data_IF_147155594240
#
_entry.id   IF_147155594240
#
_cell.length_a   1.000
_cell.length_b   1.000
_cell.length_c   1.000
_cell.angle_alpha   90.00
_cell.angle_beta   90.00
_cell.angle_gamma   90.00
#
_symmetry.space_group_name_H-M   'P 1'
#
loop_
_entity.id
_entity.type
_entity.pdbx_description
1 polymer ?
#
# COMPACT_ATOMS: atom_id res chain seq x y z
N UNK A 1 -13.02 -34.85 31.49
CA UNK A 1 -12.65 -33.61 30.36
C UNK A 1 -12.52 -32.70 32.17
N UNK A 2 -11.27 -32.77 32.93
CA UNK A 2 -10.79 -31.85 34.08
C UNK A 2 -10.93 -30.12 33.52
N UNK A 3 -11.58 -29.55 33.05
CA UNK A 3 -11.58 -28.41 33.36
C UNK A 3 -10.01 -27.34 33.64
N UNK A 4 -9.27 -27.34 33.19
CA UNK A 4 -7.66 -26.40 33.54
C UNK A 4 -8.30 -24.79 33.88
N UNK A 5 -8.12 -25.04 35.17
CA UNK A 5 -8.43 -23.68 35.48
C UNK A 5 -6.66 -22.32 35.74
N UNK A 6 -7.22 -21.47 35.01
CA UNK A 6 -5.56 -20.54 35.12
C UNK A 6 -5.88 -19.76 36.95
N UNK A 7 -4.62 -19.88 37.43
CA UNK A 7 -4.39 -19.40 38.53
C UNK A 7 -3.14 -18.17 38.79
N UNK A 8 -3.42 -17.18 39.27
CA UNK A 8 -2.53 -16.36 39.34
C UNK A 8 -1.81 -16.15 40.69
N UNK A 9 -0.59 -16.46 41.11
CA UNK A 9 -0.41 -16.74 42.37
C UNK A 9 1.22 -15.58 42.52
N UNK A 10 0.95 -15.15 44.25
CA UNK A 10 2.46 -14.52 44.06
C UNK A 10 3.05 -15.20 45.85
N UNK A 11 4.16 -15.93 45.19
CA UNK A 11 5.02 -16.94 46.48
C UNK A 11 6.63 -16.66 46.22
N UNK A 12 6.93 -16.53 47.55
CA UNK A 12 8.35 -16.36 47.29
C UNK A 12 9.52 -17.76 47.75
N UNK A 13 10.21 -17.10 46.63
CA UNK A 13 11.74 -18.05 46.68
C UNK A 13 12.14 -18.49 47.93
N UNK A 14 13.19 -19.20 48.11
CA UNK A 14 14.47 -19.56 48.98
C UNK A 14 15.16 -18.36 49.33
N UNK A 15 15.62 -17.59 48.38
CA UNK A 15 16.24 -16.41 48.66
C UNK A 15 15.28 -14.75 48.95
N UNK A 16 14.08 -14.99 49.57
CA UNK A 16 12.81 -14.46 50.05
C UNK A 16 12.64 -13.21 49.36
N UNK A 17 12.93 -13.58 48.05
CA UNK A 17 12.22 -12.72 46.82
C UNK A 17 10.74 -13.00 46.34
N UNK A 18 9.74 -11.52 46.43
CA UNK A 18 8.00 -12.14 45.72
C UNK A 18 8.16 -12.47 44.52
N UNK A 19 7.96 -13.68 43.85
CA UNK A 19 7.82 -13.91 42.19
C UNK A 19 6.08 -14.26 42.26
N UNK A 20 5.74 -13.70 41.17
CA UNK A 20 4.16 -13.24 40.79
C UNK A 20 4.06 -14.06 39.13
N UNK A 21 3.08 -14.97 39.07
CA UNK A 21 3.28 -15.59 37.62
C UNK A 21 1.89 -16.42 37.39
N UNK A 22 1.44 -16.71 36.90
CA UNK A 22 0.09 -17.63 36.29
C UNK A 22 0.48 -19.08 35.98
N UNK A 23 -0.33 -19.94 36.38
CA UNK A 23 -0.22 -21.44 36.42
C UNK A 23 -1.39 -21.91 36.19
N UNK A 24 -1.65 -22.95 35.03
CA UNK A 24 -2.85 -23.63 34.97
C UNK A 24 -2.99 -25.12 36.15
N UNK A 25 -4.00 -25.33 36.94
CA UNK A 25 -4.27 -26.40 37.24
C UNK A 25 -5.89 -26.67 37.52
N UNK A 26 -6.15 -27.89 37.89
CA UNK A 26 -7.20 -28.82 38.29
C UNK A 26 -8.29 -28.26 39.31
N UNK A 27 -7.13 -27.68 40.37
CA UNK A 27 -8.12 -26.97 41.42
C UNK A 27 -6.91 -26.05 42.35
N UNK A 28 -7.17 -25.00 43.28
CA UNK A 28 -6.21 -24.01 44.37
C UNK A 28 -5.61 -25.11 44.87
N UNK A 29 -6.04 -26.18 45.21
CA UNK A 29 -4.92 -27.17 46.21
C UNK A 29 -4.19 -27.68 45.03
N UNK A 30 -4.59 -27.91 43.69
CA UNK A 30 -3.34 -28.41 43.08
C UNK A 30 -2.71 -27.64 42.81
N UNK A 31 -2.71 -26.50 42.30
CA UNK A 31 -1.63 -24.72 42.31
C UNK A 31 -0.52 -24.95 43.36
N UNK A 32 -1.67 -25.06 44.23
CA UNK A 32 -0.53 -24.77 45.67
C UNK A 32 0.29 -26.12 45.75
N UNK A 33 0.17 -27.35 45.70
CA UNK A 33 1.22 -28.24 45.67
C UNK A 33 2.18 -28.15 44.29
N UNK A 34 1.59 -27.53 43.08
CA UNK A 34 3.06 -27.44 41.78
C UNK A 34 3.91 -26.31 42.72
N UNK A 35 3.56 -25.55 43.49
CA UNK A 35 4.31 -24.34 43.70
C UNK A 35 5.14 -24.89 45.06
N UNK A 36 5.12 -25.81 45.50
CA UNK A 36 5.68 -26.17 46.82
C UNK A 36 7.02 -27.50 45.99
N UNK A 37 6.51 -27.95 44.95
CA UNK A 37 7.23 -28.91 44.25
C UNK A 37 8.45 -27.64 43.03
N UNK A 38 7.70 -26.71 43.08
CA UNK A 38 9.25 -25.14 42.84
C UNK A 38 10.01 -25.15 43.83
N UNK A 39 9.55 -25.37 44.85
CA UNK A 39 10.24 -24.42 45.81
C UNK A 39 9.91 -23.31 46.03
N UNK A 40 8.88 -22.79 46.09
CA UNK A 40 8.25 -21.73 46.03
C UNK A 40 6.67 -21.50 47.02
N UNK A 41 6.89 -20.43 48.15
CA UNK A 41 6.01 -20.67 49.34
C UNK A 41 4.95 -19.61 49.14
N UNK A 42 4.24 -20.32 48.92
CA UNK A 42 2.75 -19.04 48.41
C UNK A 42 2.26 -18.31 49.39
N UNK A 43 2.46 -16.87 49.08
CA UNK A 43 1.86 -15.98 49.70
C UNK A 43 0.72 -15.70 49.65
N UNK A 44 -0.27 -15.66 48.34
CA UNK A 44 -1.66 -15.81 47.75
C UNK A 44 -1.71 -16.36 46.31
N UNK A 45 -2.79 -17.19 46.19
CA UNK A 45 -3.61 -18.08 45.16
C UNK A 45 -4.77 -17.30 44.96
N UNK A 46 -4.87 -17.12 43.94
CA UNK A 46 -6.35 -16.82 43.26
C UNK A 46 -6.76 -17.44 41.96
N UNK A 47 -7.90 -17.40 41.70
CA UNK A 47 -7.76 -17.98 39.96
C UNK A 47 -8.32 -16.48 39.55
N UNK A 48 -7.44 -16.82 38.50
CA UNK A 48 -6.82 -16.34 37.37
C UNK A 48 -8.68 -15.54 36.59
N UNK A 49 -9.25 -14.57 37.24
CA UNK A 49 -10.30 -14.02 36.63
C UNK A 49 -9.88 -13.83 34.94
N UNK A 50 -10.45 -14.30 33.93
CA UNK A 50 -10.12 -13.62 32.45
C UNK A 50 -10.36 -12.00 32.86
N UNK A 51 -9.32 -11.57 32.67
CA UNK A 51 -8.40 -10.19 32.99
C UNK A 51 -9.00 -9.27 31.38
N UNK A 52 -10.73 -8.81 31.27
CA UNK A 52 -10.76 -7.92 30.92
C UNK A 52 -10.56 -6.57 31.19
N UNK A 53 -9.23 -6.13 30.76
CA UNK A 53 -9.03 -4.72 31.27
C UNK A 53 -7.31 -4.76 31.09
N UNK A 54 -7.40 -4.07 30.07
CA UNK A 54 -5.59 -3.10 30.08
C UNK A 54 -4.36 -4.08 29.56
N UNK A 55 -3.76 -5.15 29.86
CA UNK A 55 -3.13 -5.92 29.84
C UNK A 55 -3.12 -7.47 28.94
N UNK A 56 -4.55 -6.82 28.53
CA UNK A 56 -4.21 -8.56 27.25
C UNK A 56 -3.73 -7.57 25.77
N UNK A 57 -3.13 -8.06 25.12
CA UNK A 57 -2.85 -7.95 24.00
C UNK A 57 -3.86 -7.39 22.87
N UNK A 58 -3.89 -6.11 23.05
CA UNK A 58 -4.96 -4.94 22.43
C UNK A 58 -4.59 -5.14 20.91
N UNK A 59 -4.90 -6.27 20.56
CA UNK A 59 -5.29 -6.45 18.83
C UNK A 59 -6.35 -5.50 18.50
N UNK A 60 -6.48 -4.40 18.70
CA UNK A 60 -7.11 -3.22 18.09
C UNK A 60 -7.64 -3.48 16.70
N UNK A 61 -8.57 -4.49 16.52
CA UNK A 61 -9.62 -4.67 15.03
C UNK A 61 -9.56 -3.55 14.39
N UNK A 62 -8.33 -2.96 13.63
CA UNK A 62 -8.06 -1.52 12.73
C UNK A 62 -6.69 -1.24 12.82
N UNK A 63 -5.80 -1.53 14.10
CA UNK A 63 -4.53 -0.81 14.12
C UNK A 63 -3.45 -2.12 13.72
N UNK A 64 -3.76 -3.17 13.01
CA UNK A 64 -2.62 -4.00 12.87
C UNK A 64 -1.88 -3.37 11.33
N UNK A 65 -0.88 -3.61 11.56
CA UNK A 65 0.35 -2.62 10.01
C UNK A 65 -0.27 -3.84 9.22
N UNK A 66 -0.92 -3.41 8.02
CA UNK A 66 -1.05 -4.45 6.85
C UNK A 66 0.00 -4.54 6.21
N UNK A 67 0.12 -6.31 5.93
CA UNK A 67 1.47 -6.43 4.76
C UNK A 67 1.63 -5.51 3.82
N UNK A 68 2.89 -5.02 3.03
CA UNK A 68 3.03 -4.22 2.24
C UNK A 68 3.81 -4.58 1.21
N UNK A 69 4.07 -4.01 0.25
CA UNK A 69 4.82 -4.36 -0.77
C UNK A 69 6.29 -4.19 -0.34
N UNK A 70 6.64 -3.49 0.69
CA UNK A 70 8.30 -3.64 1.15
C UNK A 70 8.29 -4.70 2.23
N UNK A 71 7.11 -5.13 3.30
CA UNK A 71 6.79 -6.55 3.56
C UNK A 71 7.38 -8.01 2.95
N UNK A 72 6.51 -7.77 2.10
CA UNK A 72 6.57 -8.82 0.68
C UNK A 72 8.06 -9.15 -0.23
N UNK A 73 8.37 -7.40 -0.69
CA UNK A 73 9.78 -7.71 -1.19
C UNK A 73 10.84 -8.18 -0.46
N UNK A 74 11.24 -7.68 1.11
CA UNK A 74 11.97 -8.12 2.15
C UNK A 74 11.94 -9.90 2.56
N UNK A 75 10.80 -9.88 2.68
CA UNK A 75 10.61 -11.46 2.84
C UNK A 75 11.18 -12.09 1.45
N UNK A 76 10.60 -12.39 0.34
CA UNK A 76 11.02 -12.64 -1.04
C UNK A 76 12.28 -12.86 -0.82
N UNK A 77 13.06 -11.67 -1.09
CA UNK A 77 14.67 -11.34 -0.83
C UNK A 77 15.25 -12.46 0.06
N UNK A 78 15.03 -12.29 1.22
CA UNK A 78 15.59 -13.17 2.50
C UNK A 78 15.20 -14.75 2.14
N UNK A 79 14.00 -15.10 1.31
CA UNK A 79 13.75 -16.39 1.30
C UNK A 79 14.71 -16.82 0.00
N UNK A 80 14.59 -16.28 -0.59
CA UNK A 80 15.62 -16.04 -1.98
C UNK A 80 17.61 -16.42 -1.45
N UNK A 81 17.44 -15.67 -0.76
CA UNK A 81 19.25 -16.19 -0.37
C UNK A 81 19.38 -17.06 0.75
N UNK A 82 18.17 -17.42 1.75
CA UNK A 82 18.43 -18.36 2.50
C UNK A 82 18.39 -19.83 1.69
N UNK A 83 17.44 -20.00 0.53
CA UNK A 83 17.31 -21.40 -0.10
C UNK A 83 18.51 -21.17 -1.11
N UNK A 84 19.21 -20.56 -1.57
CA UNK A 84 20.25 -20.52 -2.26
C UNK A 84 21.29 -20.69 -1.54
N UNK A 85 21.64 -20.38 -0.21
CA UNK A 85 22.70 -20.85 0.71
C UNK A 85 22.20 -22.39 1.24
N UNK A 86 21.32 -22.82 0.39
CA UNK A 86 20.90 -24.25 0.88
C UNK A 86 20.31 -24.99 1.61
N UNK A 87 19.87 -23.62 2.87
CA UNK A 87 18.93 -23.94 4.10
C UNK A 87 17.49 -24.96 2.90
N UNK A 88 17.24 -25.97 4.25
CA UNK A 88 15.77 -26.08 3.42
C UNK A 88 14.76 -25.47 3.73
N UNK A 89 14.23 -25.72 2.82
CA UNK A 89 12.42 -24.76 3.09
C UNK A 89 11.79 -24.34 4.36
N UNK A 90 11.65 -25.74 5.02
CA UNK A 90 11.53 -25.45 6.65
C UNK A 90 11.39 -24.84 7.57
N UNK A 91 13.41 -25.03 7.29
CA UNK A 91 14.67 -24.07 8.04
C UNK A 91 13.96 -22.33 8.04
N UNK A 92 14.04 -21.81 6.44
CA UNK A 92 13.64 -21.42 5.89
C UNK A 92 12.54 -20.27 6.26
N UNK A 93 11.70 -21.41 6.13
CA UNK A 93 10.02 -20.48 6.41
C UNK A 93 9.98 -20.45 8.23
N UNK A 94 11.06 -21.04 9.02
CA UNK A 94 10.68 -20.73 10.43
C UNK A 94 11.39 -19.72 10.63
N UNK A 95 13.01 -19.57 10.01
CA UNK A 95 13.49 -18.17 10.40
C UNK A 95 12.73 -17.03 9.74
N UNK A 96 12.17 -17.03 8.81
CA UNK A 96 11.39 -15.94 8.17
C UNK A 96 10.07 -15.36 9.16
N UNK A 97 10.02 -16.76 9.52
CA UNK A 97 8.39 -16.67 10.58
C UNK A 97 8.98 -15.77 11.69
N UNK A 98 9.93 -16.22 12.49
CA UNK A 98 10.40 -15.24 13.85
C UNK A 98 11.20 -14.22 13.17
N UNK A 99 11.63 -13.85 12.57
CA UNK A 99 12.33 -12.62 12.07
C UNK A 99 11.43 -11.59 11.56
N UNK A 100 10.09 -11.86 11.13
CA UNK A 100 9.58 -10.77 10.27
C UNK A 100 8.99 -9.78 11.27
N UNK A 101 9.44 -8.44 10.81
CA UNK A 101 8.77 -7.67 11.89
C UNK A 101 6.99 -7.38 11.90
N UNK A 102 6.54 -7.68 10.45
CA UNK A 102 5.18 -7.52 10.11
C UNK A 102 4.46 -8.85 10.96
N UNK A 103 4.03 -8.75 12.02
CA UNK A 103 3.16 -9.71 12.74
C UNK A 103 2.32 -10.61 11.89
N UNK A 104 1.48 -10.01 11.30
CA UNK A 104 0.64 -10.30 10.73
C UNK A 104 1.35 -11.38 9.57
N UNK A 105 2.26 -10.83 8.68
CA UNK A 105 3.33 -11.89 7.77
C UNK A 105 3.68 -12.54 8.47
N UNK A 106 4.43 -12.78 9.67
CA UNK A 106 4.77 -13.76 10.74
C UNK A 106 4.25 -14.81 10.91
N UNK A 107 2.72 -14.51 11.74
CA UNK A 107 1.48 -15.47 11.52
C UNK A 107 1.18 -16.06 9.81
N UNK A 108 1.04 -15.61 8.99
CA UNK A 108 0.87 -16.37 7.73
C UNK A 108 1.95 -17.26 7.59
N UNK A 109 2.96 -16.43 7.58
CA UNK A 109 4.50 -17.54 7.23
C UNK A 109 4.71 -19.05 8.33
N UNK A 110 3.85 -18.47 9.54
CA UNK A 110 3.63 -19.86 10.80
C UNK A 110 2.85 -20.71 10.07
N UNK A 111 1.67 -20.58 9.43
CA UNK A 111 0.95 -20.90 9.14
C UNK A 111 1.24 -22.19 7.91
N UNK A 112 2.00 -21.49 6.53
CA UNK A 112 2.48 -21.91 5.26
C UNK A 112 3.61 -23.36 5.97
N UNK A 113 4.53 -22.58 7.15
CA UNK A 113 5.52 -23.25 7.90
C UNK A 113 4.62 -25.17 7.58
N UNK A 114 3.95 -24.71 8.73
CA UNK A 114 2.87 -25.83 9.50
C UNK A 114 2.18 -27.01 8.02
N UNK A 115 1.79 -25.68 7.22
CA UNK A 115 0.89 -26.98 5.86
C UNK A 115 2.15 -27.77 5.29
N UNK A 116 3.73 -27.28 5.02
CA UNK A 116 4.51 -27.62 4.23
C UNK A 116 5.50 -28.78 5.34
N UNK A 117 5.44 -28.24 6.27
CA UNK A 117 5.54 -29.36 7.50
C UNK A 117 4.62 -30.73 7.49
N UNK A 118 3.60 -30.69 6.94
CA UNK A 118 2.26 -31.76 6.73
C UNK A 118 2.26 -32.38 5.74
N UNK A 119 3.37 -31.44 4.06
CA UNK A 119 3.36 -32.27 3.14
C UNK A 119 2.85 -31.48 2.20
N UNK A 120 2.32 -30.18 2.12
CA UNK A 120 1.63 -29.76 1.41
C UNK A 120 2.63 -28.58 0.50
N UNK A 121 2.57 -28.45 -0.68
CA UNK A 121 3.25 -28.17 -1.22
C UNK A 121 3.68 -26.09 -1.32
N UNK A 122 4.69 -25.58 -1.13
CA UNK A 122 4.61 -24.45 -1.08
C UNK A 122 3.80 -23.74 -1.98
N UNK A 123 3.74 -23.33 -3.23
CA UNK A 123 2.89 -23.16 -3.83
C UNK A 123 1.41 -22.96 -3.48
N UNK A 124 1.06 -24.10 -3.09
CA UNK A 124 -0.59 -24.48 -2.19
C UNK A 124 -0.75 -23.72 -0.97
N UNK A 125 0.44 -23.76 -0.40
CA UNK A 125 0.18 -23.06 0.99
C UNK A 125 0.38 -21.33 0.62
N UNK A 126 0.54 -20.91 -0.55
CA UNK A 126 0.55 -19.72 -0.76
C UNK A 126 -0.65 -18.98 -0.74
N UNK A 127 -1.49 -19.93 -1.66
CA UNK A 127 -2.40 -20.19 -2.61
C UNK A 127 -3.81 -19.84 -1.33
N UNK A 128 -3.27 -20.70 -0.47
CA UNK A 128 -4.61 -20.48 0.84
C UNK A 128 -4.53 -18.98 1.53
N UNK A 129 -3.21 -17.90 1.01
CA UNK A 129 -3.34 -16.57 1.67
C UNK A 129 -3.59 -15.59 0.45
N UNK A 130 -4.04 -15.98 -0.44
CA UNK A 130 -4.32 -14.85 -1.99
C UNK A 130 -4.61 -13.81 -1.36
N UNK A 131 -5.10 -13.25 -0.62
CA UNK A 131 -5.14 -11.64 0.03
C UNK A 131 -3.46 -10.85 0.14
N UNK A 132 -3.09 -12.05 0.33
CA UNK A 132 -1.88 -11.43 0.97
C UNK A 132 -0.27 -12.08 -0.06
N UNK A 133 -0.36 -12.51 -0.68
CA UNK A 133 0.40 -12.82 -2.08
C UNK A 133 -0.23 -13.33 -3.17
N UNK A 134 0.62 -12.20 -3.77
CA UNK A 134 -0.15 -11.75 -5.42
C UNK A 134 0.12 -13.03 -6.59
N UNK A 135 -1.10 -13.17 -7.52
CA UNK A 135 -1.03 -14.38 -8.46
C UNK A 135 0.44 -14.54 -9.17
N UNK A 136 1.05 -13.17 -9.12
CA UNK A 136 2.72 -13.77 -10.10
C UNK A 136 3.51 -14.81 -9.07
N UNK A 137 3.51 -14.28 -7.20
CA UNK A 137 4.37 -15.29 -6.61
C UNK A 137 4.06 -16.17 -6.64
N UNK A 138 2.30 -16.75 -6.04
CA UNK A 138 1.78 -18.03 -6.09
C UNK A 138 2.44 -19.03 -7.77
N UNK A 139 2.28 -18.42 -8.81
CA UNK A 139 2.55 -19.17 -10.09
C UNK A 139 4.06 -18.94 -10.25
N UNK A 140 4.93 -18.03 -9.59
CA UNK A 140 6.20 -18.41 -10.06
C UNK A 140 6.82 -19.31 -9.27
N UNK A 141 6.12 -19.49 -7.63
CA UNK A 141 6.80 -20.11 -6.85
C UNK A 141 5.86 -21.99 -7.38
N UNK A 142 5.31 -21.81 -7.88
CA UNK A 142 4.18 -23.12 -8.74
C UNK A 142 5.23 -23.80 -9.62
N UNK A 143 5.74 -23.16 -10.84
CA UNK A 143 6.58 -23.27 -11.84
C UNK A 143 7.82 -23.55 -11.46
N UNK A 144 8.31 -22.87 -10.37
CA UNK A 144 9.86 -23.17 -9.83
C UNK A 144 9.70 -24.74 -8.94
N UNK A 145 8.76 -25.20 -8.49
CA UNK A 145 7.91 -26.62 -7.70
C UNK A 145 8.15 -27.65 -9.00
N UNK A 146 7.46 -27.38 -9.27
CA UNK A 146 7.10 -28.19 -11.02
C UNK A 146 8.32 -28.49 -11.38
N UNK A 147 9.13 -27.37 -11.91
CA UNK A 147 9.86 -27.72 -13.07
C UNK A 147 11.23 -28.25 -12.09
N UNK A 148 11.51 -27.80 -10.44
CA UNK A 148 12.62 -28.23 -9.66
C UNK A 148 13.89 -26.88 -10.11
N UNK A 149 13.21 -25.60 -10.24
CA UNK A 149 14.37 -24.91 -10.30
C UNK A 149 13.63 -23.59 -9.29
N UNK A 150 13.24 -24.04 -7.97
CA UNK A 150 12.53 -23.51 -6.85
C UNK A 150 13.55 -21.85 -6.56
N UNK A 151 14.86 -22.18 -6.77
CA UNK A 151 15.94 -21.22 -6.29
C UNK A 151 15.92 -20.26 -7.20
N UNK A 152 15.79 -20.28 -8.44
CA UNK A 152 15.97 -19.53 -9.71
C UNK A 152 14.01 -18.71 -9.51
N UNK A 153 12.87 -19.41 -9.08
CA UNK A 153 11.66 -18.77 -9.06
C UNK A 153 11.94 -17.77 -8.00
N UNK A 154 12.63 -18.57 -7.20
CA UNK A 154 12.40 -17.32 -5.04
C UNK A 154 13.20 -15.99 -5.88
N UNK A 155 14.31 -15.81 -6.30
CA UNK A 155 15.23 -15.08 -7.12
C UNK A 155 14.32 -14.17 -8.08
N UNK A 156 14.27 -14.44 -8.66
CA UNK A 156 12.80 -13.76 -9.71
C UNK A 156 11.99 -13.22 -9.28
N UNK A 157 11.24 -13.82 -7.99
CA UNK A 157 10.21 -13.09 -6.89
C UNK A 157 10.84 -11.77 -6.36
N UNK A 158 11.82 -12.12 -5.93
CA UNK A 158 12.59 -11.10 -4.90
C UNK A 158 13.25 -10.11 -5.86
N UNK A 159 13.50 -9.82 -6.84
CA UNK A 159 14.24 -9.12 -8.40
C UNK A 159 12.74 -8.18 -8.61
N UNK A 160 11.77 -8.89 -8.64
CA UNK A 160 10.46 -8.15 -9.41
C UNK A 160 10.31 -7.08 -8.26
N UNK A 161 9.79 -7.90 -7.03
CA UNK A 161 9.26 -7.11 -5.84
C UNK A 161 10.09 -5.97 -5.55
N UNK A 162 11.64 -6.42 -5.16
CA UNK A 162 12.50 -5.18 -5.22
C UNK A 162 12.27 -3.93 -5.91
N UNK A 163 12.09 -4.34 -7.39
CA UNK A 163 11.97 -2.98 -8.32
C UNK A 163 11.12 -2.77 -8.35
N UNK A 164 9.76 -3.47 -8.20
CA UNK A 164 8.16 -2.42 -8.09
C UNK A 164 8.60 -1.75 -7.00
N UNK A 165 8.71 -2.05 -5.86
CA UNK A 165 9.49 -1.26 -4.64
C UNK A 165 9.91 -0.09 -4.82
N UNK A 166 10.92 -0.15 -5.44
CA UNK A 166 12.49 0.80 -5.50
C UNK A 166 11.45 2.01 -6.78
N UNK A 167 10.38 1.21 -7.70
CA UNK A 167 9.77 2.16 -8.41
C UNK A 167 8.92 3.09 -7.89
N UNK A 168 8.14 2.13 -6.38
CA UNK A 168 6.97 3.01 -6.04
C UNK A 168 7.20 3.99 -5.26
N UNK A 169 8.68 3.68 -4.16
CA UNK A 169 8.98 4.40 -3.33
C UNK A 169 9.67 5.97 -4.23
N UNK A 170 10.66 5.63 -5.29
CA UNK A 170 10.33 6.71 -6.50
C UNK A 170 9.95 7.54 -6.90
N UNK A 171 8.56 7.22 -6.72
CA UNK A 171 7.18 8.29 -7.33
C UNK A 171 7.17 8.43 -5.82
N UNK A 172 6.58 8.08 -5.03
CA UNK A 172 6.08 8.12 -3.32
C UNK A 172 7.26 9.76 -3.02
N UNK A 173 8.21 9.47 -2.91
CA UNK A 173 9.41 10.61 -2.61
C UNK A 173 9.28 11.54 -3.34
N UNK A 174 9.04 11.68 -4.59
CA UNK A 174 9.01 12.77 -5.52
C UNK A 174 7.42 13.69 -5.34
N UNK A 175 6.89 12.60 -5.20
CA UNK A 175 5.29 13.37 -4.67
C UNK A 175 5.35 13.85 -3.39
N UNK A 176 6.13 13.23 -2.22
CA UNK A 176 5.71 13.80 -0.72
C UNK A 176 5.64 14.77 -0.23
N UNK A 177 7.07 16.13 -0.67
CA UNK A 177 6.93 17.16 -0.73
C UNK A 177 5.57 18.04 -1.39
N UNK A 178 5.38 18.04 -2.16
CA UNK A 178 4.22 18.70 -2.93
C UNK A 178 2.90 18.51 -1.95
N UNK A 179 2.56 17.16 -1.85
CA UNK A 179 1.56 16.81 -0.56
C UNK A 179 1.53 17.35 0.32
N UNK A 180 2.52 17.76 0.72
CA UNK A 180 2.84 18.50 2.19
C UNK A 180 2.62 19.98 2.31
N UNK A 181 3.27 20.51 1.25
CA UNK A 181 2.86 21.52 0.85
C UNK A 181 1.27 22.34 0.60
N UNK A 182 0.93 21.29 -0.07
CA UNK A 182 -0.52 21.70 -0.82
C UNK A 182 -1.43 21.39 0.49
N UNK A 183 -1.23 20.22 1.60
CA UNK A 183 -1.87 20.02 3.02
C UNK A 183 -1.89 21.38 3.89
N UNK A 184 -0.54 21.78 3.91
CA UNK A 184 0.24 23.00 4.27
C UNK A 184 -0.51 24.24 4.14
N UNK A 185 -0.54 24.64 2.42
CA UNK A 185 -1.65 25.72 1.98
C UNK A 185 -3.20 25.58 2.51
N UNK A 186 -3.72 24.25 2.12
CA UNK A 186 -5.04 24.38 2.39
C UNK A 186 -5.45 24.68 3.57
N UNK A 187 -4.88 23.70 5.00
CA UNK A 187 -4.95 24.35 5.94
C UNK A 187 -4.89 25.63 6.71
N UNK A 188 -3.76 26.38 6.20
CA UNK A 188 -3.80 27.93 5.97
C UNK A 188 -4.77 28.89 5.71
N UNK A 189 -5.20 28.20 4.41
CA UNK A 189 -6.47 29.06 3.55
C UNK A 189 -7.97 28.69 4.47
N UNK A 190 -8.17 27.48 4.69
CA UNK A 190 -9.26 26.99 5.58
C UNK A 190 -8.99 27.87 7.10
N UNK A 191 -7.76 28.14 7.58
CA UNK A 191 -7.63 28.61 9.20
C UNK A 191 -8.00 30.36 8.92
N UNK A 192 -7.26 30.98 7.91
CA UNK A 192 -8.03 32.32 7.17
C UNK A 192 -8.96 32.70 7.19
N UNK A 193 -9.86 31.50 6.91
CA UNK A 193 -11.37 31.69 6.45
C UNK A 193 -11.80 31.60 8.22
N UNK A 194 -11.76 30.75 8.98
CA UNK A 194 -12.19 30.27 9.82
C UNK A 194 -12.08 31.01 11.23
N UNK A 195 -10.96 31.83 11.01
CA UNK A 195 -10.66 32.68 12.51
C UNK A 195 -10.71 34.09 11.76
N UNK A 196 -9.95 34.57 10.65
CA UNK A 196 -9.37 36.04 10.21
C UNK A 196 -10.55 36.53 9.73
N UNK A 197 -11.25 35.84 8.86
CA UNK A 197 -12.19 36.65 7.89
C UNK A 197 -13.32 37.17 8.41
N UNK A 198 -13.78 36.51 9.94
CA UNK A 198 -14.97 36.99 10.79
C UNK A 198 -14.63 38.02 11.30
N UNK A 199 -13.39 37.89 11.86
CA UNK A 199 -12.77 38.76 12.78
C UNK A 199 -13.11 40.48 11.93
N UNK A 200 -12.41 40.18 11.00
CA UNK A 200 -12.40 41.37 10.16
C UNK A 200 -13.64 41.87 9.85
N UNK A 201 -14.78 40.89 9.16
CA UNK A 201 -16.04 41.69 9.45
C UNK A 201 -17.05 41.84 10.23
N UNK A 202 -17.00 41.59 11.33
CA UNK A 202 -17.03 41.95 12.50
C UNK A 202 -16.47 43.39 12.86
N UNK A 203 -15.37 43.61 12.87
CA UNK A 203 -14.50 44.75 12.76
C UNK A 203 -15.45 45.78 11.64
N UNK A 204 -15.67 45.71 10.66
CA UNK A 204 -16.04 46.73 9.64
C UNK A 204 -17.21 46.94 10.12
N UNK A 205 -18.54 45.68 10.19
CA UNK A 205 -19.96 45.94 10.96
C UNK A 205 -19.89 47.43 11.97
N UNK A 206 -19.03 47.16 12.62
CA UNK A 206 -19.03 48.15 13.74
C UNK A 206 -18.63 49.90 13.30
N UNK A 207 -17.83 49.96 12.25
CA UNK A 207 -17.34 51.15 11.10
C UNK A 207 -18.43 51.61 10.39
N UNK A 208 -19.75 51.04 9.94
CA UNK A 208 -21.04 50.95 9.28
C UNK A 208 -20.64 51.56 7.99
N UNK A 209 -19.63 50.97 7.00
CA UNK A 209 -19.30 50.95 5.62
C UNK A 209 -19.62 49.69 5.29
N UNK A 210 -19.93 49.93 3.59
CA UNK A 210 -20.26 48.44 3.25
C UNK A 210 -18.76 48.15 2.78
N UNK A 211 -18.34 46.62 3.25
CA UNK A 211 -17.57 46.01 2.38
C UNK A 211 -17.36 46.01 1.01
N UNK A 212 -16.10 45.84 0.51
CA UNK A 212 -15.68 46.02 -0.97
C UNK A 212 -16.09 44.55 -1.51
N UNK A 213 -16.08 44.79 -2.89
CA UNK A 213 -16.57 43.17 -3.35
C UNK A 213 -15.79 42.03 -3.55
N UNK A 214 -14.69 42.16 -3.04
CA UNK A 214 -13.58 40.91 -2.70
C UNK A 214 -13.54 40.55 -1.77
N UNK A 215 -14.02 41.36 -0.65
CA UNK A 215 -13.77 41.25 0.99
C UNK A 215 -15.08 40.48 0.86
N UNK A 216 -16.27 40.96 0.52
CA UNK A 216 -17.69 40.14 0.23
C UNK A 216 -17.80 38.85 0.00
N UNK A 217 -16.81 38.47 -0.98
CA UNK A 217 -16.90 37.03 -1.78
C UNK A 217 -16.10 36.24 -0.56
N UNK A 218 -14.98 36.92 0.41
CA UNK A 218 -14.34 35.92 1.29
C UNK A 218 -14.87 35.76 3.02
N UNK A 219 -16.08 36.66 2.74
CA UNK A 219 -16.92 36.38 3.83
C UNK A 219 -17.96 35.43 3.31
N UNK A 220 -18.64 35.76 2.51
CA UNK A 220 -19.34 34.80 1.82
C UNK A 220 -18.66 33.25 1.98
N UNK A 221 -17.65 32.66 1.42
CA UNK A 221 -17.16 31.59 1.64
C UNK A 221 -17.18 31.75 3.16
N UNK A 222 -16.34 31.88 3.54
CA UNK A 222 -16.08 31.85 5.13
C UNK A 222 -17.51 31.32 5.93
N UNK A 223 -18.20 32.62 6.13
CA UNK A 223 -20.12 31.83 7.14
C UNK A 223 -20.49 30.70 6.06
N UNK A 224 -20.19 30.08 4.61
CA UNK A 224 -19.91 28.68 4.15
C UNK A 224 -19.48 27.82 5.00
N UNK A 225 -18.58 28.06 5.06
CA UNK A 225 -17.20 27.04 5.74
C UNK A 225 -17.78 26.45 6.80
N UNK A 226 -18.11 27.15 7.75
CA UNK A 226 -18.55 26.43 8.99
C UNK A 226 -19.38 25.66 9.41
N UNK A 227 -20.24 25.49 7.85
CA UNK A 227 -21.54 24.50 7.45
C UNK A 227 -20.94 23.65 6.53
N UNK A 228 -20.66 23.57 5.85
CA UNK A 228 -19.58 23.14 4.53
C UNK A 228 -18.21 22.36 5.44
N UNK A 229 -17.78 22.75 5.87
CA UNK A 229 -16.34 22.30 6.79
C UNK A 229 -16.61 20.92 7.36
N UNK A 230 -17.46 20.56 8.37
CA UNK A 230 -18.21 19.11 8.46
C UNK A 230 -18.66 18.58 7.61
N UNK A 231 -19.43 19.33 6.86
CA UNK A 231 -20.07 18.33 5.84
C UNK A 231 -19.38 17.45 5.08
N UNK A 232 -18.04 18.30 4.40
CA UNK A 232 -16.76 18.06 3.63
C UNK A 232 -16.14 17.05 4.04
N UNK A 233 -15.77 17.32 5.56
CA UNK A 233 -14.84 15.96 6.24
C UNK A 233 -15.56 14.90 6.05
N UNK A 234 -16.97 14.81 6.55
CA UNK A 234 -17.67 13.71 6.38
C UNK A 234 -17.86 13.26 5.09
N UNK A 235 -18.33 13.86 3.84
CA UNK A 235 -17.99 13.46 2.94
C UNK A 235 -16.97 12.69 2.44
N UNK A 236 -15.50 13.82 2.77
CA UNK A 236 -14.07 12.70 2.31
C UNK A 236 -13.88 11.58 3.14
N UNK A 237 -14.42 11.13 4.86
CA UNK A 237 -14.60 10.42 5.21
C UNK A 237 -15.56 9.05 4.29
N UNK A 238 -16.50 9.27 4.26
CA UNK A 238 -17.30 8.44 3.42
C UNK A 238 -17.31 8.24 2.44
N UNK A 239 -16.83 8.92 1.52
CA UNK A 239 -15.84 8.26 0.18
C UNK A 239 -14.67 8.11 0.25
N UNK A 240 -13.86 8.41 1.05
CA UNK A 240 -12.85 7.09 1.47
C UNK A 240 -12.93 5.93 1.77
N UNK A 241 -13.55 5.63 2.62
CA UNK A 241 -14.58 4.64 3.07
C UNK A 241 -15.10 3.55 1.68
N UNK A 242 -15.82 4.34 1.19
CA UNK A 242 -16.34 3.71 0.01
C UNK A 242 -15.58 3.32 -0.82
N UNK A 243 -14.33 4.01 -1.16
CA UNK A 243 -13.18 3.84 -2.13
C UNK A 243 -12.78 2.74 -2.11
N UNK A 244 -12.47 2.63 -0.82
CA UNK A 244 -11.51 1.73 -0.25
C UNK A 244 -11.94 0.34 -0.61
N UNK A 245 -13.39 0.49 -0.24
CA UNK A 245 -13.99 -0.77 -0.70
C UNK A 245 -14.01 -1.40 -1.74
N UNK A 246 -14.34 -0.53 -2.86
CA UNK A 246 -14.95 -0.57 -3.91
C UNK A 246 -13.81 0.10 -4.91
N UNK A 247 -12.87 0.57 -4.73
CA UNK A 247 -11.77 0.74 -5.86
C UNK A 247 -11.59 -0.84 -6.96
N UNK A 248 -11.26 -2.05 -6.19
CA UNK A 248 -11.16 -2.82 -6.97
C UNK A 248 -12.06 -3.93 -7.70
N UNK A 249 -13.32 -3.02 -7.42
CA UNK A 249 -14.37 -3.99 -8.31
C UNK A 249 -14.54 -3.49 -9.84
N UNK A 250 -14.83 -4.23 -10.91
CA UNK A 250 -14.86 -4.13 -12.23
C UNK A 250 -15.77 -2.95 -12.60
N UNK A 251 -16.82 -2.88 -12.26
CA UNK A 251 -17.24 -1.56 -12.46
C UNK A 251 -16.90 -0.42 -12.23
N UNK A 252 -16.04 -0.07 -10.92
CA UNK A 252 -15.55 1.20 -10.55
C UNK A 252 -13.79 0.95 -11.70
N UNK A 253 -13.38 -0.02 -11.61
CA UNK A 253 -11.83 0.03 -12.49
C UNK A 253 -12.59 0.43 -14.09
N UNK A 254 -13.47 -0.35 -14.89
CA UNK A 254 -13.97 -0.02 -16.02
C UNK A 254 -14.06 1.73 -16.31
N UNK A 255 -14.55 2.29 -15.57
CA UNK A 255 -15.25 3.66 -15.57
C UNK A 255 -13.74 4.41 -15.27
N UNK A 256 -13.09 4.52 -14.46
CA UNK A 256 -11.87 5.19 -13.68
C UNK A 256 -10.34 4.79 -14.18
N UNK A 257 -10.22 3.53 -14.51
CA UNK A 257 -8.74 3.24 -15.31
C UNK A 257 -7.97 4.22 -16.59
N UNK A 258 -9.54 4.09 -17.37
CA UNK A 258 -8.92 4.69 -18.67
C UNK A 258 -9.43 6.03 -18.25
N UNK A 259 -10.01 6.81 -17.88
CA UNK A 259 -9.60 8.29 -17.27
C UNK A 259 -8.59 8.34 -16.69
N UNK A 260 -8.13 7.89 -15.81
CA UNK A 260 -6.54 7.93 -14.65
C UNK A 260 -5.65 8.23 -16.18
N UNK A 261 -5.78 7.37 -16.94
CA UNK A 261 -4.78 7.26 -18.16
C UNK A 261 -4.60 8.36 -19.08
N UNK A 262 -5.84 8.94 -19.10
CA UNK A 262 -6.21 10.36 -19.92
C UNK A 262 -5.96 11.40 -18.97
N UNK A 263 -5.11 11.44 -17.73
CA UNK A 263 -5.32 13.02 -17.15
C UNK A 263 -4.31 13.69 -17.81
N UNK A 264 -4.31 15.17 -17.74
CA UNK A 264 -2.74 16.08 -18.17
C UNK A 264 -2.05 15.46 -17.32
N UNK A 265 -1.03 15.72 -17.24
CA UNK A 265 0.49 15.37 -16.70
C UNK A 265 0.54 13.94 -15.94
N UNK A 266 -0.59 13.77 -15.51
CA UNK A 266 -0.48 12.30 -14.35
C UNK A 266 -0.31 11.17 -15.71
N UNK A 267 -1.24 11.43 -17.03
CA UNK A 267 -1.93 10.13 -17.60
C UNK A 267 -0.56 9.60 -18.21
N UNK A 268 0.38 10.06 -18.59
CA UNK A 268 1.89 9.87 -19.31
C UNK A 268 2.72 8.78 -18.24
N UNK A 269 2.85 9.20 -17.03
CA UNK A 269 3.48 8.59 -16.02
C UNK A 269 2.48 7.32 -15.61
N UNK A 270 1.27 7.24 -15.26
CA UNK A 270 0.45 6.03 -15.30
C UNK A 270 0.84 5.08 -16.57
N UNK A 271 0.60 5.68 -17.27
CA UNK A 271 1.33 4.87 -19.11
C UNK A 271 2.02 4.01 -18.56
N UNK A 272 3.77 5.08 -18.62
CA UNK A 272 4.48 4.55 -18.52
C UNK A 272 5.32 3.46 -17.47
N UNK A 273 4.71 3.74 -15.87
CA UNK A 273 4.49 2.86 -15.23
C UNK A 273 3.34 1.40 -15.28
N UNK A 274 2.73 1.62 -16.04
CA UNK A 274 2.00 -0.17 -16.54
C UNK A 274 2.53 -0.49 -17.60
N UNK A 275 3.26 0.29 -18.30
CA UNK A 275 4.19 -0.56 -19.26
C UNK A 275 5.54 -1.45 -18.76
N UNK A 276 5.64 -0.73 -18.19
CA UNK A 276 7.36 -1.14 -16.93
C UNK A 276 6.66 -2.82 -16.42
N UNK A 277 5.44 -2.66 -15.51
CA UNK A 277 4.59 -3.31 -15.05
C UNK A 277 4.57 -4.29 -15.60
N UNK A 278 3.60 -4.16 -16.57
CA UNK A 278 3.69 -5.27 -17.89
C UNK A 278 4.66 -6.23 -18.02
N UNK A 279 5.60 -5.48 -18.73
CA UNK A 279 6.68 -5.78 -19.30
C UNK A 279 7.87 -6.84 -18.35
N UNK A 280 8.35 -6.01 -17.34
CA UNK A 280 8.71 -6.68 -16.37
C UNK A 280 8.25 -8.10 -15.45
N UNK A 281 6.93 -7.47 -15.38
CA UNK A 281 6.08 -9.25 -15.00
C UNK A 281 6.26 -10.29 -16.07
N UNK A 282 6.16 -9.48 -17.45
CA UNK A 282 6.14 -10.80 -18.28
C UNK A 282 7.35 -11.52 -18.69
N UNK A 283 8.03 -10.42 -18.41
CA UNK A 283 9.43 -10.93 -19.15
C UNK A 283 9.97 -12.24 -17.58
N UNK A 284 9.70 -11.97 -16.42
CA UNK A 284 9.75 -12.91 -15.37
C UNK A 284 9.26 -14.10 -15.30
N UNK A 285 7.80 -13.95 -15.51
CA UNK A 285 7.11 -15.48 -16.19
C UNK A 285 7.80 -16.21 -17.23
N UNK A 286 8.18 -15.44 -18.00
CA UNK A 286 9.13 -15.96 -19.52
C UNK A 286 10.17 -16.90 -19.00
N UNK A 287 10.99 -16.19 -18.52
CA UNK A 287 11.97 -16.60 -18.09
C UNK A 287 12.15 -17.64 -16.84
N UNK A 288 10.90 -17.45 -16.27
CA UNK A 288 10.63 -18.90 -15.08
C UNK A 288 10.48 -20.10 -15.91
N UNK A 289 10.34 -19.93 -17.11
CA UNK A 289 9.35 -21.06 -18.22
C UNK A 289 7.99 -20.93 -18.05
N UNK A 290 7.42 -19.80 -17.45
CA UNK A 290 5.81 -19.89 -17.75
C UNK A 290 5.42 -20.24 -18.64
N UNK A 291 4.45 -20.89 -19.74
CA UNK A 291 3.90 -20.95 -20.27
C UNK A 291 3.39 -19.94 -20.86
N UNK A 292 3.46 -18.87 -22.08
CA UNK A 292 2.96 -17.32 -22.42
C UNK A 292 1.28 -17.39 -21.81
N UNK A 293 0.25 -17.94 -22.69
CA UNK A 293 -0.70 -17.91 -22.17
C UNK A 293 -1.36 -18.02 -20.74
N UNK A 294 -0.62 -18.63 -19.93
CA UNK A 294 -0.76 -18.90 -18.51
C UNK A 294 -0.01 -17.47 -17.84
N UNK A 295 1.05 -16.75 -18.97
CA UNK A 295 1.97 -15.76 -18.16
C UNK A 295 0.85 -14.83 -18.84
N UNK A 296 0.39 -14.85 -20.12
CA UNK A 296 -0.38 -13.19 -20.31
C UNK A 296 -2.00 -12.85 -19.41
N UNK A 297 -2.61 -14.11 -18.76
CA UNK A 297 -3.43 -13.73 -17.79
C UNK A 297 -2.65 -13.27 -16.67
N UNK A 298 -2.04 -13.72 -16.06
CA UNK A 298 -1.42 -13.59 -14.86
C UNK A 298 -1.12 -12.40 -14.81
N UNK A 299 0.10 -11.37 -15.99
CA UNK A 299 0.32 -10.09 -15.98
C UNK A 299 -1.01 -9.10 -15.87
N UNK A 300 -1.85 -9.64 -16.67
CA UNK A 300 -3.32 -9.13 -17.05
C UNK A 300 -3.30 -8.66 -15.66
N UNK A 301 -3.95 -9.25 -15.14
CA UNK A 301 -4.61 -9.65 -13.63
C UNK A 301 -3.71 -8.67 -12.79
N UNK A 302 -2.15 -9.24 -12.55
CA UNK A 302 -1.60 -8.44 -11.77
C UNK A 302 -0.96 -6.86 -12.06
N UNK A 303 -1.40 -6.57 -13.76
CA UNK A 303 -1.22 -5.24 -14.49
C UNK A 303 -2.15 -4.00 -13.65
N UNK A 304 -2.80 -4.18 -12.13
CA UNK A 304 -3.54 -2.88 -11.12
C UNK A 304 -4.08 -2.03 -12.60
N UNK A 305 -4.74 -2.46 -13.93
CA UNK A 305 -4.94 -1.59 -14.51
C UNK A 305 -5.81 -2.46 -15.78
N UNK A 306 -7.04 -1.56 -15.46
CA UNK A 306 -8.43 -2.37 -16.57
C UNK A 306 -8.13 -2.17 -17.77
N UNK A 307 -7.84 -1.32 -18.59
CA UNK A 307 -7.21 -1.20 -19.62
C UNK A 307 -5.66 -2.19 -19.88
N UNK A 308 -4.89 -2.63 -19.51
CA UNK A 308 -3.94 -3.34 -19.84
C UNK A 308 -4.80 -5.10 -19.69
N UNK A 309 -5.36 -4.99 -18.45
CA UNK A 309 -5.74 -6.53 -18.29
C UNK A 309 -6.88 -6.79 -19.42
N UNK A 310 -7.55 -6.13 -19.92
CA UNK A 310 -8.79 -6.26 -21.13
C UNK A 310 -7.87 -6.20 -22.26
N UNK A 311 -7.07 -5.91 -22.55
CA UNK A 311 -6.02 -5.89 -23.31
C UNK A 311 -5.41 -7.84 -23.70
N UNK A 312 -4.94 -7.53 -22.66
CA UNK A 312 -4.31 -8.89 -22.34
C UNK A 312 -5.03 -10.06 -22.53
N UNK A 313 -6.29 -10.04 -21.98
CA UNK A 313 -7.58 -11.29 -22.51
C UNK A 313 -7.75 -11.31 -23.99
N UNK A 314 -7.43 -10.18 -24.34
CA UNK A 314 -7.76 -10.28 -26.37
C UNK A 314 -6.54 -10.69 -26.92
N UNK A 315 -5.23 -9.82 -26.44
CA UNK A 315 -4.10 -11.04 -27.09
C UNK A 315 -4.31 -12.12 -26.74
N UNK A 316 -4.30 -12.57 -25.47
CA UNK A 316 -4.43 -14.28 -25.01
C UNK A 316 -5.10 -14.66 -26.06
N UNK A 317 -6.66 -14.57 -26.30
CA UNK A 317 -7.48 -15.30 -27.11
C UNK A 317 -6.84 -15.53 -28.28
N UNK A 318 -6.03 -14.41 -28.95
CA UNK A 318 -5.77 -14.36 -30.19
C UNK A 318 -4.56 -15.09 -30.38
N UNK A 319 -3.52 -15.10 -29.63
CA UNK A 319 -2.32 -16.10 -29.57
C UNK A 319 -2.92 -17.69 -28.90
N UNK A 320 -4.21 -17.91 -28.20
CA UNK A 320 -4.36 -19.16 -28.21
C UNK A 320 -5.14 -19.90 -29.61
N UNK A 321 -5.27 -18.74 -30.53
CA UNK A 321 -5.74 -19.42 -32.20
C UNK A 321 -4.64 -19.62 -32.69
N UNK A 322 -3.01 -19.35 -32.37
CA UNK A 322 -2.05 -19.81 -32.86
C UNK A 322 -1.25 -18.40 -33.92
N UNK A 323 -1.66 -17.09 -33.53
CA UNK A 323 -1.60 -15.44 -33.64
C UNK A 323 -0.26 -14.89 -33.32
N UNK A 324 0.78 -14.33 -33.26
CA UNK A 324 1.47 -14.01 -32.90
C UNK A 324 0.78 -12.72 -31.69
N UNK A 325 1.89 -12.37 -30.87
CA UNK A 325 1.18 -11.36 -29.47
C UNK A 325 1.53 -10.27 -30.00
N UNK A 326 2.64 -10.04 -30.74
CA UNK A 326 2.85 -8.34 -31.27
C UNK A 326 1.42 -7.52 -32.17
N UNK A 327 1.14 -8.42 -32.92
CA UNK A 327 0.04 -7.87 -33.52
C UNK A 327 -1.08 -7.50 -33.01
N UNK A 328 -2.07 -7.85 -32.20
CA UNK A 328 -3.08 -7.97 -31.28
C UNK A 328 -2.62 -6.86 -30.36
N UNK A 329 -1.79 -7.00 -29.80
CA UNK A 329 -1.09 -5.67 -28.68
C UNK A 329 -0.95 -4.15 -29.99
N UNK A 330 -0.43 -4.60 -30.87
CA UNK A 330 -0.47 -3.26 -31.95
C UNK A 330 -1.38 -2.17 -32.01
N UNK A 331 -2.75 -2.80 -31.99
CA UNK A 331 -4.44 -2.47 -32.29
C UNK A 331 -4.50 -1.99 -30.58
N UNK A 332 -3.86 -2.16 -29.92
CA UNK A 332 -4.12 -1.65 -28.03
C UNK A 332 -3.39 -0.05 -27.66
N UNK A 333 -4.30 1.17 -27.85
CA UNK A 333 -3.74 2.20 -27.69
C UNK A 333 -3.01 2.49 -26.47
N UNK A 334 -2.60 1.71 -25.39
CA UNK A 334 -2.17 1.93 -24.61
C UNK A 334 -0.61 1.13 -24.80
N UNK A 335 -0.55 0.34 -25.79
CA UNK A 335 1.23 -0.16 -26.17
C UNK A 335 1.33 0.74 -26.93
N UNK A 336 2.65 1.40 -26.84
CA UNK A 336 3.18 2.32 -27.68
C UNK A 336 3.83 1.47 -28.68
N UNK A 337 4.37 1.91 -30.39
CA UNK A 337 4.91 0.90 -31.37
C UNK A 337 6.14 0.69 -30.50
N UNK A 338 7.00 1.21 -30.04
CA UNK A 338 8.53 0.88 -29.75
C UNK A 338 8.15 -0.51 -28.77
N UNK A 339 7.04 -0.70 -28.07
CA UNK A 339 7.34 -1.81 -27.06
C UNK A 339 6.51 -3.18 -28.12
N UNK A 340 5.52 -2.81 -29.26
CA UNK A 340 4.98 -3.88 -30.00
C UNK A 340 6.17 -4.44 -30.80
N UNK A 341 6.83 -3.19 -31.41
CA UNK A 341 7.97 -4.01 -32.13
C UNK A 341 9.04 -4.61 -31.78
N UNK A 342 9.67 -4.12 -30.26
CA UNK A 342 10.01 -5.09 -29.39
C UNK A 342 10.02 -6.38 -29.23
N UNK A 343 8.46 -6.64 -28.65
CA UNK A 343 8.01 -7.44 -28.63
C UNK A 343 7.91 -8.65 -29.77
N UNK A 344 7.92 -7.86 -30.69
CA UNK A 344 7.79 -8.60 -32.64
C UNK A 344 8.71 -9.23 -32.75
N UNK A 345 10.02 -8.44 -33.05
CA UNK A 345 11.55 -9.07 -33.01
C UNK A 345 12.15 -10.14 -31.76
N UNK A 346 11.34 -10.05 -30.76
CA UNK A 346 11.96 -10.70 -30.01
C UNK A 346 11.03 -12.44 -29.75
N UNK A 347 9.95 -12.10 -30.39
CA UNK A 347 8.66 -13.16 -31.04
C UNK A 347 9.59 -13.69 -32.18
N UNK A 348 10.16 -13.53 -32.85
CA UNK A 348 10.82 -13.84 -34.27
C UNK A 348 11.89 -14.17 -33.67
N UNK A 349 12.52 -13.60 -33.41
CA UNK A 349 14.42 -13.92 -32.69
C UNK A 349 14.07 -15.14 -32.01
N UNK A 350 12.92 -15.51 -30.94
CA UNK A 350 13.35 -16.48 -29.77
C UNK A 350 13.89 -15.54 -28.73
N UNK A 351 14.00 -14.43 -28.82
CA UNK A 351 14.64 -13.70 -27.20
C UNK A 351 13.56 -12.71 -26.80
N UNK A 352 12.63 -13.51 -26.83
CA UNK A 352 11.66 -12.41 -26.25
C UNK A 352 11.48 -11.95 -24.83
N UNK A 353 12.01 -12.89 -23.76
CA UNK A 353 12.32 -12.46 -22.56
C UNK A 353 13.58 -11.09 -22.06
N UNK A 354 14.20 -11.14 -23.48
CA UNK A 354 15.18 -10.18 -23.12
C UNK A 354 15.08 -8.75 -23.78
N UNK A 355 14.13 -9.09 -24.79
CA UNK A 355 13.17 -7.72 -25.23
C UNK A 355 12.45 -7.13 -23.84
N UNK A 356 11.21 -7.75 -23.61
CA UNK A 356 10.70 -7.57 -22.10
C UNK A 356 11.53 -7.03 -21.16
N UNK A 357 12.75 -7.61 -20.57
CA UNK A 357 13.52 -6.87 -20.09
C UNK A 357 14.16 -5.46 -20.05
N UNK A 358 14.29 -5.40 -21.58
CA UNK A 358 14.88 -4.08 -22.07
C UNK A 358 13.90 -2.78 -22.21
N UNK A 359 12.71 -4.29 -22.56
CA UNK A 359 11.44 -2.72 -22.45
C UNK A 359 11.52 -2.72 -20.90
N UNK A 360 11.33 -2.77 -19.86
CA UNK A 360 10.97 -3.24 -18.75
C UNK A 360 12.05 -2.11 -18.34
N UNK A 361 13.12 -2.14 -18.18
CA UNK A 361 14.38 -1.14 -18.08
C UNK A 361 14.32 0.52 -18.77
N UNK A 362 14.00 0.53 -19.55
CA UNK A 362 13.77 1.59 -20.44
C UNK A 362 12.55 2.29 -20.13
N UNK A 363 11.39 2.13 -19.44
CA UNK A 363 10.35 2.61 -19.14
C UNK A 363 10.65 2.85 -17.16
N UNK A 364 11.02 2.24 -16.88
CA UNK A 364 11.50 2.14 -15.48
C UNK A 364 12.43 3.75 -15.33
N UNK A 365 13.34 3.79 -16.51
CA UNK A 365 13.94 4.83 -16.27
C UNK A 365 13.15 6.17 -16.69
N UNK A 366 12.11 6.37 -17.83
CA UNK A 366 11.41 6.99 -17.96
C UNK A 366 10.30 7.60 -17.50
N UNK A 367 9.91 6.22 -16.33
CA UNK A 367 9.21 6.75 -15.16
C UNK A 367 9.92 7.47 -14.37
N UNK A 368 11.34 7.10 -14.12
CA UNK A 368 11.80 7.83 -13.29
C UNK A 368 12.09 9.68 -14.01
N UNK A 369 12.28 9.61 -14.63
CA UNK A 369 12.60 10.97 -15.59
C UNK A 369 11.74 11.92 -15.76
N UNK A 370 10.11 10.88 -16.01
CA UNK A 370 8.96 11.89 -16.02
C UNK A 370 8.30 12.40 -14.27
N UNK A 371 8.79 11.12 -13.07
CA UNK A 371 8.59 11.98 -11.97
C UNK A 371 9.22 12.83 -11.78
N UNK A 372 10.92 12.99 -12.04
CA UNK A 372 11.67 14.41 -11.85
C UNK A 372 11.50 15.37 -12.18
N UNK A 373 10.08 15.43 -13.68
CA UNK A 373 10.14 16.35 -14.76
C UNK A 373 8.80 17.02 -13.85
N UNK A 374 7.86 16.19 -13.45
CA UNK A 374 6.68 16.11 -12.71
C UNK A 374 6.68 17.11 -11.43
N UNK A 375 7.78 16.60 -10.88
CA UNK A 375 8.02 17.31 -9.41
C UNK A 375 8.60 18.59 -10.17
N UNK A 376 9.45 19.03 -10.52
CA UNK A 376 10.08 20.34 -11.00
C UNK A 376 8.90 21.24 -11.47
N UNK A 377 7.95 20.78 -11.94
CA UNK A 377 6.85 21.65 -12.90
C UNK A 377 5.86 21.55 -11.64
N UNK A 378 5.48 20.99 -10.28
CA UNK A 378 4.88 21.46 -9.77
C UNK A 378 4.85 22.40 -8.69
N UNK A 379 6.25 22.50 -8.44
CA UNK A 379 6.88 23.76 -7.31
C UNK A 379 6.67 25.26 -7.70
N UNK A 380 6.78 25.54 -9.06
CA UNK A 380 6.87 26.88 -9.48
C UNK A 380 4.85 26.99 -9.55
N UNK A 381 4.60 26.20 -9.83
CA UNK A 381 2.60 26.11 -9.84
C UNK A 381 2.16 26.31 -9.07
N UNK A 382 2.79 25.45 -7.46
CA UNK A 382 2.07 25.41 -6.57
C UNK A 382 2.75 26.65 -5.91
N UNK A 383 3.79 27.60 -6.29
CA UNK A 383 4.13 28.55 -5.43
C UNK A 383 3.04 29.70 -6.08
N UNK A 384 3.12 29.80 -7.54
CA UNK A 384 2.17 31.09 -8.02
C UNK A 384 0.85 31.05 -7.83
N UNK A 385 0.11 29.25 -7.62
CA UNK A 385 -1.36 29.42 -7.13
C UNK A 385 -1.37 29.74 -5.34
N UNK A 386 -0.82 29.60 -4.56
CA UNK A 386 -0.82 29.59 -3.71
C UNK A 386 -0.45 31.08 -2.61
N UNK A 387 0.65 31.83 -3.86
CA UNK A 387 0.89 32.80 -3.91
C UNK A 387 -0.08 34.12 -4.10
N UNK A 388 -1.08 33.52 -5.41
CA UNK A 388 -2.11 34.14 -5.93
C UNK A 388 -3.42 34.44 -4.58
N UNK A 389 -3.42 32.80 -4.01
CA UNK A 389 -4.36 33.10 -3.03
C UNK A 389 -4.26 33.67 -1.95
N UNK A 390 -3.34 33.26 -1.24
CA UNK A 390 -2.74 33.91 -0.31
C UNK A 390 -3.06 35.60 -0.32
N UNK A 391 -1.81 35.95 -1.08
CA UNK A 391 -1.95 37.17 -1.60
C UNK A 391 -3.20 38.44 -1.66
N UNK A 392 -4.36 37.39 -2.54
CA UNK A 392 -5.46 37.70 -2.79
C UNK A 392 -6.23 38.17 -1.58
N UNK A 393 -6.03 37.18 -0.82
CA UNK A 393 -6.78 37.35 0.50
C UNK A 393 -6.33 38.13 1.43
N UNK A 394 -4.87 38.44 1.39
CA UNK A 394 -4.19 39.53 2.46
C UNK A 394 -4.96 41.09 1.89
N UNK A 395 -4.55 40.90 0.57
CA UNK A 395 -5.29 42.68 -0.32
C UNK A 395 -6.85 42.79 0.00
N UNK A 396 -7.66 41.17 -0.19
CA UNK A 396 -9.18 41.80 0.05
C UNK A 396 -9.18 41.74 1.52
N UNK A 397 -8.53 41.48 2.58
CA UNK A 397 -8.53 41.41 4.08
C UNK A 397 -8.46 42.87 3.88
N UNK A 398 -7.50 43.76 3.23
CA UNK A 398 -6.79 44.93 3.68
C UNK A 398 -7.28 45.98 3.12
N UNK A 399 -7.57 45.67 2.01
CA UNK A 399 -8.52 46.95 0.98
C UNK A 399 -9.49 47.68 1.86
N UNK A 400 -10.74 46.99 2.62
CA UNK A 400 -11.56 47.67 3.50
C UNK A 400 -10.82 48.65 4.38
N UNK A 401 -9.66 48.36 4.73
CA UNK A 401 -8.98 49.45 5.89
C UNK A 401 -8.88 50.86 5.26
N UNK A 402 -8.86 50.82 4.15
CA UNK A 402 -8.13 51.94 2.97
C UNK A 402 -9.44 52.79 2.54
N UNK A 403 -10.00 52.28 2.52
CA UNK A 403 -11.59 52.57 2.55
C UNK A 403 -12.37 53.40 3.90
N UNK A 404 -11.75 52.85 5.04
CA UNK A 404 -11.97 53.74 6.98
C UNK A 404 -11.69 55.09 6.44
N UNK A 405 -10.28 55.05 5.80
CA UNK A 405 -9.94 56.56 6.09
C UNK A 405 -10.70 57.70 4.98
N UNK A 406 -11.28 57.26 3.99
CA UNK A 406 -11.96 57.81 3.61
C UNK A 406 -13.38 58.13 4.03
N UNK A 407 -13.98 57.27 5.36
CA UNK A 407 -15.02 58.22 5.87
C UNK A 407 -14.68 58.98 7.23
N UNK A 408 -13.06 59.08 7.77
CA UNK A 408 -12.80 59.46 8.82
C UNK A 408 -12.51 60.81 8.62
N UNK A 409 -12.84 61.52 7.40
CA UNK A 409 -12.64 62.81 7.11
C UNK A 409 -14.14 63.30 6.37
#
# INVERSE_FOLDING_TARGET
MSSETSFSYTSRDSRDRVVKGRMDAASERAALLQLRSMGLSPISIAPARKLTGLHADLSIPGFQKHIGLTDLAVMSRQMATMTAAGLSLLRTLNILSEQTENKQLAQVLAGIRSDVETGVSLSDAFDKHDVVFPPIMINLVRAGETGGFLEDALNSIADNFESEMKLRDTIKSALAYPVIVLVMALLAVVGMLIFIVPVFEKMFQGLGGELPAATKVLVVLSNGMIWVAPVLLIAVIVFSLWWRKNKHTLAVRRVVDPFKLKLPVFGLLLSKLAIARFSRNFATMIGAGVPILHSLKIVGETSGNWVIESALVKVQESVSQGRSIAGPLSLEPVFPTMVTQMIAVGEDAGALEQMLTKIADFYDQEVQSTTEQLTALIEPLMIAVIGVIIGGMVVALYLPMFSVFDYVN
#
